data_IF_680553616553
#
_entry.id   IF_680553616553
#
_cell.length_a   1.000
_cell.length_b   1.000
_cell.length_c   1.000
_cell.angle_alpha   90.00
_cell.angle_beta   90.00
_cell.angle_gamma   90.00
#
_symmetry.space_group_name_H-M   'P 1'
#
loop_
_entity.id
_entity.type
_entity.pdbx_description
1 polymer ?
2 polymer ?
3 non-polymer ?
4 non-polymer ?
5 non-polymer ?
6 non-polymer ?
7 water ?
#
loop_
_entity_poly.entity_id
_entity_poly.type
_entity_poly.pdbx_seq_one_letter_code
_entity_poly.pdbx_strand_id
2 'polyribonucleotide' 'GG' ?
#
# COMPACT_ATOMS: atom_id res chain seq x y z
N UNK A 4 13.17 6.81 22.56
CA UNK A 4 12.09 7.41 21.79
C UNK A 4 12.12 7.04 20.32
N UNK A 5 13.26 7.29 19.67
CA UNK A 5 13.38 6.98 18.26
C UNK A 5 13.31 5.48 18.02
N UNK A 6 13.91 4.68 18.90
CA UNK A 6 13.81 3.23 18.77
C UNK A 6 12.35 2.78 18.82
N UNK A 7 11.57 3.36 19.75
CA UNK A 7 10.16 3.02 19.84
C UNK A 7 9.41 3.43 18.59
N UNK A 8 9.71 4.64 18.09
CA UNK A 8 9.05 5.15 16.90
C UNK A 8 9.40 4.36 15.65
N UNK A 9 10.51 3.62 15.68
CA UNK A 9 10.96 2.83 14.54
C UNK A 9 10.51 1.37 14.63
N UNK A 10 9.66 1.02 15.59
CA UNK A 10 9.06 -0.31 15.59
C UNK A 10 8.14 -0.46 14.38
N UNK A 11 7.76 -1.71 14.11
CA UNK A 11 6.85 -2.03 13.02
C UNK A 11 5.71 -2.88 13.56
N UNK A 12 4.52 -2.64 13.04
CA UNK A 12 3.33 -3.39 13.45
C UNK A 12 2.96 -4.35 12.33
N UNK A 13 3.43 -5.59 12.44
CA UNK A 13 3.17 -6.59 11.42
C UNK A 13 1.76 -7.14 11.59
N UNK A 14 0.97 -7.10 10.52
CA UNK A 14 -0.39 -7.62 10.56
C UNK A 14 -0.65 -8.41 9.29
N UNK A 15 -1.33 -9.55 9.44
CA UNK A 15 -1.91 -10.23 8.29
C UNK A 15 -3.34 -10.61 8.63
N UNK A 16 -4.22 -10.48 7.64
CA UNK A 16 -5.63 -10.82 7.79
C UNK A 16 -6.01 -11.95 6.85
N UNK A 17 -7.05 -12.68 7.24
CA UNK A 17 -7.86 -13.42 6.29
C UNK A 17 -9.22 -12.74 6.21
N UNK A 18 -9.78 -12.72 5.01
CA UNK A 18 -11.08 -12.10 4.75
C UNK A 18 -11.96 -13.11 4.03
N UNK A 19 -13.26 -12.84 4.01
CA UNK A 19 -14.15 -13.68 3.22
C UNK A 19 -14.00 -13.46 1.71
N UNK A 20 -13.26 -12.43 1.32
CA UNK A 20 -12.99 -12.12 -0.06
C UNK A 20 -12.36 -10.73 -0.14
N UNK A 21 -12.17 -10.27 -1.36
CA UNK A 21 -11.46 -9.01 -1.61
C UNK A 21 -12.39 -7.83 -1.90
N UNK A 22 -13.70 -7.99 -1.72
CA UNK A 22 -14.66 -6.94 -2.02
C UNK A 22 -14.88 -6.13 -0.75
N UNK A 23 -14.30 -4.92 -0.70
CA UNK A 23 -14.39 -4.10 0.50
C UNK A 23 -15.83 -3.71 0.83
N UNK A 24 -16.74 -3.76 -0.13
CA UNK A 24 -18.12 -3.38 0.14
C UNK A 24 -18.95 -4.50 0.76
N UNK A 25 -18.48 -5.74 0.74
CA UNK A 25 -19.28 -6.84 1.27
C UNK A 25 -18.48 -7.76 2.19
N UNK A 26 -17.19 -7.94 1.92
CA UNK A 26 -16.42 -8.94 2.63
C UNK A 26 -15.98 -8.44 4.01
N UNK A 27 -15.69 -9.39 4.89
CA UNK A 27 -15.39 -9.12 6.28
C UNK A 27 -14.10 -9.81 6.70
N UNK A 28 -13.50 -9.30 7.77
CA UNK A 28 -12.31 -9.91 8.37
C UNK A 28 -12.72 -11.14 9.18
N UNK A 29 -12.06 -12.27 8.90
CA UNK A 29 -12.32 -13.51 9.64
C UNK A 29 -11.12 -13.98 10.46
N UNK A 30 -9.91 -13.50 10.19
CA UNK A 30 -8.77 -13.85 11.02
C UNK A 30 -7.80 -12.68 11.02
N UNK A 31 -7.14 -12.46 12.15
CA UNK A 31 -6.17 -11.39 12.26
C UNK A 31 -5.08 -11.79 13.25
N UNK A 32 -3.83 -11.54 12.90
CA UNK A 32 -2.71 -11.72 13.81
C UNK A 32 -1.81 -10.50 13.74
N UNK A 33 -1.04 -10.29 14.80
CA UNK A 33 -0.22 -9.09 14.88
C UNK A 33 1.03 -9.41 15.67
N UNK A 34 2.19 -8.98 15.15
CA UNK A 34 3.49 -9.08 15.81
C UNK A 34 4.13 -7.70 15.79
N UNK A 35 4.90 -7.38 16.82
CA UNK A 35 5.71 -6.15 16.84
C UNK A 35 7.16 -6.54 16.63
N UNK A 36 7.83 -5.87 15.69
CA UNK A 36 9.29 -5.97 15.61
C UNK A 36 9.94 -4.63 15.92
N UNK A 37 11.21 -4.70 16.32
CA UNK A 37 12.04 -3.52 16.31
C UNK A 37 12.38 -3.14 14.88
N UNK A 38 13.17 -2.08 14.72
CA UNK A 38 13.50 -1.60 13.39
C UNK A 38 14.32 -2.62 12.60
N UNK A 39 14.98 -3.56 13.29
CA UNK A 39 15.82 -4.57 12.67
C UNK A 39 15.11 -5.90 12.48
N UNK A 40 13.79 -5.93 12.63
CA UNK A 40 12.94 -7.10 12.36
C UNK A 40 13.00 -8.15 13.46
N UNK A 41 13.57 -7.85 14.62
CA UNK A 41 13.50 -8.77 15.74
C UNK A 41 12.13 -8.70 16.38
N UNK A 42 11.52 -9.86 16.62
CA UNK A 42 10.18 -9.89 17.19
C UNK A 42 10.26 -9.51 18.68
N UNK A 43 9.53 -8.47 19.06
CA UNK A 43 9.52 -7.99 20.44
C UNK A 43 8.33 -8.49 21.23
N UNK A 44 7.20 -8.67 20.57
CA UNK A 44 5.99 -9.08 21.27
C UNK A 44 5.04 -9.72 20.28
N UNK A 45 4.37 -10.78 20.71
CA UNK A 45 3.35 -11.45 19.91
C UNK A 45 1.98 -10.96 20.39
N UNK A 46 1.19 -10.44 19.45
CA UNK A 46 -0.12 -9.94 19.77
C UNK A 46 -1.19 -11.00 19.66
N UNK A 47 -2.44 -10.56 19.77
CA UNK A 47 -3.57 -11.48 19.61
C UNK A 47 -3.51 -12.21 18.26
N UNK A 48 -4.08 -13.40 18.26
CA UNK A 48 -4.18 -14.22 17.04
C UNK A 48 -5.60 -14.75 17.07
N UNK A 49 -6.51 -14.05 16.37
CA UNK A 49 -7.94 -14.18 16.62
C UNK A 49 -8.72 -14.56 15.38
N UNK A 50 -9.71 -15.41 15.58
CA UNK A 50 -10.68 -15.79 14.55
C UNK A 50 -12.00 -15.12 14.88
N UNK A 51 -12.50 -14.32 13.95
CA UNK A 51 -13.62 -13.40 14.18
C UNK A 51 -14.90 -14.00 13.61
N UNK A 52 -15.94 -14.06 14.43
CA UNK A 52 -17.23 -14.55 14.00
C UNK A 52 -17.80 -13.68 12.88
N UNK A 53 -18.31 -14.32 11.84
CA UNK A 53 -19.02 -13.66 10.75
C UNK A 53 -20.17 -14.57 10.37
N UNK A 54 -21.21 -14.04 9.71
CA UNK A 54 -22.45 -14.81 9.54
C UNK A 54 -22.30 -16.00 8.59
N UNK A 55 -23.08 -17.05 8.88
CA UNK A 55 -23.11 -18.22 8.01
C UNK A 55 -23.39 -17.86 6.56
N UNK A 56 -24.31 -16.92 6.34
CA UNK A 56 -24.71 -16.59 4.97
C UNK A 56 -23.54 -16.01 4.19
N UNK A 57 -22.67 -15.25 4.86
CA UNK A 57 -21.50 -14.70 4.20
C UNK A 57 -20.50 -15.81 3.85
N UNK A 58 -20.25 -16.72 4.78
CA UNK A 58 -19.33 -17.82 4.52
C UNK A 58 -19.86 -18.70 3.40
N UNK A 59 -21.17 -18.94 3.37
CA UNK A 59 -21.79 -19.78 2.34
C UNK A 59 -21.77 -19.13 0.97
N UNK A 60 -21.61 -17.81 0.89
CA UNK A 60 -21.60 -17.12 -0.38
C UNK A 60 -20.19 -16.70 -0.83
N UNK A 61 -19.15 -17.13 -0.12
CA UNK A 61 -17.79 -16.83 -0.52
C UNK A 61 -17.48 -17.41 -1.89
N UNK A 62 -16.47 -16.84 -2.53
CA UNK A 62 -15.98 -17.37 -3.79
C UNK A 62 -15.53 -18.82 -3.60
N UNK A 63 -15.48 -19.54 -4.72
CA UNK A 63 -14.98 -20.91 -4.68
C UNK A 63 -13.56 -20.96 -4.14
N UNK A 64 -12.71 -19.99 -4.50
CA UNK A 64 -11.35 -19.96 -3.96
C UNK A 64 -11.37 -19.87 -2.44
N UNK A 65 -12.17 -18.95 -1.90
CA UNK A 65 -12.22 -18.80 -0.44
C UNK A 65 -12.83 -20.02 0.23
N UNK A 66 -13.90 -20.58 -0.34
CA UNK A 66 -14.50 -21.77 0.25
C UNK A 66 -13.48 -22.90 0.32
N UNK A 67 -12.73 -23.09 -0.76
CA UNK A 67 -11.74 -24.17 -0.80
C UNK A 67 -10.62 -23.92 0.19
N UNK A 68 -10.07 -22.70 0.22
CA UNK A 68 -8.88 -22.44 1.02
C UNK A 68 -9.21 -22.26 2.50
N UNK A 69 -10.22 -21.45 2.82
CA UNK A 69 -10.59 -21.33 4.22
C UNK A 69 -11.24 -22.60 4.75
N UNK A 70 -11.84 -23.38 3.86
CA UNK A 70 -12.37 -24.66 4.27
C UNK A 70 -11.29 -25.63 4.69
N UNK A 71 -10.32 -25.89 3.80
CA UNK A 71 -9.32 -26.91 4.10
C UNK A 71 -8.38 -26.51 5.21
N UNK A 72 -8.19 -25.22 5.47
CA UNK A 72 -7.32 -24.81 6.56
C UNK A 72 -7.99 -24.93 7.92
N UNK A 73 -9.29 -25.21 7.96
CA UNK A 73 -10.04 -25.21 9.19
C UNK A 73 -10.61 -23.86 9.58
N UNK A 74 -10.30 -22.81 8.83
CA UNK A 74 -10.72 -21.48 9.22
C UNK A 74 -12.24 -21.32 9.15
N UNK A 75 -12.87 -21.82 8.08
CA UNK A 75 -14.32 -21.65 7.97
C UNK A 75 -15.04 -22.23 9.18
N UNK A 76 -14.69 -23.46 9.57
CA UNK A 76 -15.31 -24.07 10.74
C UNK A 76 -15.05 -23.25 12.00
N UNK A 77 -13.82 -22.77 12.15
CA UNK A 77 -13.47 -21.99 13.33
C UNK A 77 -14.22 -20.65 13.37
N UNK A 78 -14.50 -20.04 12.21
CA UNK A 78 -15.30 -18.82 12.20
C UNK A 78 -16.70 -19.11 12.73
N UNK A 79 -17.30 -20.21 12.27
CA UNK A 79 -18.66 -20.55 12.71
C UNK A 79 -18.72 -20.79 14.21
N UNK A 80 -17.63 -21.30 14.80
CA UNK A 80 -17.58 -21.57 16.23
C UNK A 80 -17.12 -20.37 17.05
N UNK A 81 -16.70 -19.29 16.42
CA UNK A 81 -16.07 -18.19 17.16
C UNK A 81 -17.11 -17.43 17.95
N UNK A 82 -16.70 -16.97 19.13
CA UNK A 82 -17.50 -16.06 19.94
C UNK A 82 -16.89 -14.67 20.00
N UNK A 83 -15.92 -14.38 19.14
CA UNK A 83 -15.21 -13.10 19.13
C UNK A 83 -15.85 -12.20 18.08
N UNK A 84 -16.42 -11.09 18.50
CA UNK A 84 -16.96 -10.13 17.56
C UNK A 84 -15.84 -9.26 17.00
N UNK A 85 -16.14 -8.62 15.86
CA UNK A 85 -15.18 -7.70 15.27
C UNK A 85 -14.78 -6.62 16.25
N UNK A 86 -15.75 -6.10 17.01
CA UNK A 86 -15.46 -5.01 17.93
C UNK A 86 -14.55 -5.45 19.05
N UNK A 87 -14.80 -6.64 19.61
CA UNK A 87 -13.92 -7.13 20.67
C UNK A 87 -12.54 -7.44 20.14
N UNK A 88 -12.45 -8.01 18.93
CA UNK A 88 -11.14 -8.25 18.34
C UNK A 88 -10.38 -6.94 18.17
N UNK A 89 -11.03 -5.91 17.62
CA UNK A 89 -10.38 -4.62 17.48
C UNK A 89 -9.83 -4.13 18.81
N UNK A 90 -10.61 -4.26 19.88
CA UNK A 90 -10.12 -3.78 21.18
C UNK A 90 -8.87 -4.54 21.60
N UNK A 91 -8.85 -5.87 21.43
CA UNK A 91 -7.65 -6.62 21.77
C UNK A 91 -6.43 -6.12 21.00
N UNK A 92 -6.59 -5.86 19.70
CA UNK A 92 -5.45 -5.40 18.91
C UNK A 92 -5.05 -3.97 19.27
N UNK A 93 -6.03 -3.10 19.51
CA UNK A 93 -5.75 -1.73 19.90
C UNK A 93 -5.04 -1.67 21.25
N UNK A 94 -5.53 -2.44 22.23
CA UNK A 94 -4.87 -2.49 23.52
C UNK A 94 -3.43 -2.98 23.38
N UNK A 95 -3.21 -3.96 22.51
CA UNK A 95 -1.87 -4.50 22.31
C UNK A 95 -0.94 -3.44 21.75
N UNK A 96 -1.34 -2.77 20.67
CA UNK A 96 -0.44 -1.77 20.11
C UNK A 96 -0.25 -0.57 21.03
N UNK A 97 -1.25 -0.24 21.86
CA UNK A 97 -1.04 0.85 22.81
C UNK A 97 0.04 0.50 23.83
N UNK A 98 0.20 -0.79 24.14
CA UNK A 98 1.24 -1.24 25.04
C UNK A 98 2.60 -1.33 24.38
N UNK A 99 2.64 -1.30 23.04
CA UNK A 99 3.86 -1.66 22.32
C UNK A 99 4.43 -0.56 21.45
N UNK A 100 3.65 0.44 21.05
CA UNK A 100 4.13 1.44 20.10
C UNK A 100 3.62 2.81 20.49
N UNK A 101 4.37 3.87 20.20
CA UNK A 101 3.89 5.22 20.50
C UNK A 101 2.79 5.61 19.52
N UNK A 102 1.82 6.40 19.96
CA UNK A 102 0.65 6.66 19.10
C UNK A 102 1.01 7.40 17.83
N UNK A 103 0.53 6.89 16.70
CA UNK A 103 0.62 7.54 15.41
C UNK A 103 1.92 7.33 14.67
N UNK A 104 2.89 6.64 15.26
CA UNK A 104 4.25 6.70 14.73
C UNK A 104 4.68 5.47 13.95
N UNK A 105 4.06 4.29 14.19
CA UNK A 105 4.61 3.08 13.61
C UNK A 105 3.72 2.54 12.49
N UNK A 106 4.32 2.00 11.45
CA UNK A 106 3.56 1.55 10.27
C UNK A 106 3.14 0.08 10.34
N UNK A 107 2.03 -0.22 9.66
CA UNK A 107 1.70 -1.60 9.32
C UNK A 107 2.80 -2.17 8.44
N UNK A 108 3.05 -3.48 8.58
CA UNK A 108 4.05 -4.16 7.77
C UNK A 108 3.52 -5.53 7.34
N UNK A 109 3.83 -5.91 6.11
CA UNK A 109 3.39 -7.19 5.57
C UNK A 109 3.47 -7.19 4.05
N UNK A 110 3.11 -8.34 3.47
CA UNK A 110 3.11 -8.46 2.00
C UNK A 110 1.81 -7.88 1.46
N UNK A 111 1.91 -6.86 0.60
CA UNK A 111 0.73 -6.18 0.06
C UNK A 111 -0.22 -5.76 1.18
N UNK A 112 0.38 -5.29 2.29
CA UNK A 112 -0.35 -4.95 3.50
C UNK A 112 -1.27 -3.75 3.31
N UNK A 113 -1.22 -3.10 2.15
CA UNK A 113 -2.22 -2.09 1.85
C UNK A 113 -3.62 -2.69 1.76
N UNK A 114 -3.73 -3.97 1.36
CA UNK A 114 -5.05 -4.59 1.33
C UNK A 114 -5.58 -4.77 2.74
N UNK A 115 -4.73 -5.23 3.65
CA UNK A 115 -5.12 -5.28 5.05
C UNK A 115 -5.47 -3.90 5.56
N UNK A 116 -4.68 -2.88 5.18
CA UNK A 116 -4.99 -1.52 5.61
C UNK A 116 -6.36 -1.07 5.09
N UNK A 117 -6.70 -1.41 3.83
CA UNK A 117 -8.02 -1.06 3.31
C UNK A 117 -9.12 -1.64 4.20
N UNK A 118 -9.00 -2.91 4.58
CA UNK A 118 -10.00 -3.51 5.44
C UNK A 118 -9.96 -2.95 6.85
N UNK A 119 -8.76 -2.70 7.39
CA UNK A 119 -8.66 -2.19 8.75
C UNK A 119 -9.13 -0.73 8.84
N UNK A 120 -8.86 0.07 7.83
CA UNK A 120 -9.34 1.46 7.86
C UNK A 120 -10.86 1.48 7.94
N UNK A 121 -11.52 0.52 7.31
CA UNK A 121 -12.97 0.47 7.32
C UNK A 121 -13.49 -0.18 8.60
N UNK A 122 -12.91 -1.31 8.99
CA UNK A 122 -13.51 -2.15 10.02
C UNK A 122 -12.84 -2.07 11.38
N UNK A 123 -11.60 -1.61 11.46
CA UNK A 123 -10.94 -1.37 12.75
C UNK A 123 -10.31 0.03 12.74
N UNK A 124 -11.14 1.08 12.57
CA UNK A 124 -10.57 2.42 12.43
C UNK A 124 -9.88 2.91 13.70
N UNK A 125 -10.28 2.46 14.87
CA UNK A 125 -9.61 2.90 16.09
C UNK A 125 -8.23 2.24 16.22
N UNK A 126 -8.12 0.98 15.84
CA UNK A 126 -6.79 0.37 15.74
C UNK A 126 -5.91 1.17 14.80
N UNK A 127 -6.44 1.52 13.62
CA UNK A 127 -5.62 2.23 12.64
C UNK A 127 -5.24 3.62 13.12
N UNK A 128 -6.07 4.25 13.96
CA UNK A 128 -5.74 5.58 14.47
C UNK A 128 -4.45 5.56 15.29
N UNK A 129 -4.11 4.41 15.87
CA UNK A 129 -2.87 4.31 16.63
C UNK A 129 -1.64 4.23 15.75
N UNK A 130 -1.82 3.96 14.46
CA UNK A 130 -0.70 3.68 13.57
C UNK A 130 -0.43 4.86 12.64
N UNK A 131 0.77 4.86 12.08
CA UNK A 131 1.10 5.80 11.02
C UNK A 131 0.27 5.47 9.78
N UNK A 132 0.23 6.39 8.82
CA UNK A 132 -0.43 6.09 7.55
C UNK A 132 0.48 5.39 6.56
N UNK A 133 1.79 5.46 6.76
CA UNK A 133 2.70 4.75 5.88
C UNK A 133 2.72 3.25 6.21
N UNK A 134 3.18 2.46 5.24
CA UNK A 134 3.26 1.03 5.41
C UNK A 134 4.65 0.56 4.99
N UNK A 135 5.04 -0.58 5.53
CA UNK A 135 6.20 -1.30 5.06
C UNK A 135 5.69 -2.50 4.28
N UNK A 136 5.61 -2.32 2.96
CA UNK A 136 5.05 -3.34 2.07
C UNK A 136 6.20 -4.23 1.60
N UNK A 137 6.27 -5.44 2.17
CA UNK A 137 7.31 -6.38 1.76
C UNK A 137 7.24 -6.68 0.26
N UNK A 138 6.02 -6.65 -0.31
CA UNK A 138 5.88 -6.89 -1.75
C UNK A 138 6.42 -5.76 -2.61
N UNK A 139 6.50 -4.53 -2.09
CA UNK A 139 7.23 -3.49 -2.82
C UNK A 139 8.69 -3.93 -2.97
N UNK A 140 9.29 -4.42 -1.90
CA UNK A 140 10.68 -4.86 -1.96
C UNK A 140 10.81 -6.08 -2.85
N UNK A 141 9.84 -6.99 -2.80
CA UNK A 141 9.82 -8.15 -3.70
C UNK A 141 9.87 -7.71 -5.16
N UNK A 142 9.03 -6.74 -5.52
CA UNK A 142 8.95 -6.32 -6.91
C UNK A 142 10.21 -5.56 -7.35
N UNK A 143 10.85 -4.84 -6.42
CA UNK A 143 12.14 -4.24 -6.75
C UNK A 143 13.22 -5.30 -6.86
N UNK A 144 13.19 -6.31 -5.98
CA UNK A 144 14.16 -7.40 -6.08
C UNK A 144 14.06 -8.10 -7.41
N UNK A 145 12.84 -8.39 -7.85
CA UNK A 145 12.64 -9.10 -9.11
C UNK A 145 13.24 -8.33 -10.28
N UNK A 146 13.15 -7.00 -10.23
CA UNK A 146 13.63 -6.16 -11.32
C UNK A 146 15.12 -5.91 -11.24
N UNK A 147 15.61 -5.46 -10.08
CA UNK A 147 16.97 -4.96 -9.95
C UNK A 147 17.95 -6.04 -9.54
N UNK A 148 17.48 -7.11 -8.91
CA UNK A 148 18.33 -8.20 -8.40
C UNK A 148 17.75 -9.55 -8.82
N UNK A 149 17.63 -9.79 -10.13
CA UNK A 149 16.98 -11.04 -10.57
C UNK A 149 17.72 -12.30 -10.16
N UNK A 150 19.04 -12.26 -10.08
CA UNK A 150 19.78 -13.43 -9.65
C UNK A 150 19.48 -13.75 -8.19
N UNK A 151 19.52 -12.74 -7.32
CA UNK A 151 19.22 -12.96 -5.91
C UNK A 151 17.77 -13.36 -5.69
N UNK A 152 16.86 -12.85 -6.53
CA UNK A 152 15.44 -13.15 -6.38
C UNK A 152 15.17 -14.66 -6.43
N UNK A 153 15.95 -15.39 -7.22
CA UNK A 153 15.80 -16.84 -7.31
C UNK A 153 16.06 -17.54 -5.99
N UNK A 154 16.73 -16.89 -5.04
CA UNK A 154 17.09 -17.52 -3.78
C UNK A 154 16.17 -17.16 -2.63
N UNK A 155 15.10 -16.40 -2.90
CA UNK A 155 14.20 -16.03 -1.83
C UNK A 155 13.56 -17.30 -1.24
N UNK A 156 13.28 -17.29 0.06
CA UNK A 156 12.72 -18.49 0.69
C UNK A 156 11.36 -18.85 0.09
N UNK A 157 11.11 -20.16 0.00
CA UNK A 157 9.81 -20.62 -0.46
C UNK A 157 8.77 -20.46 0.63
N UNK A 158 7.58 -20.03 0.26
CA UNK A 158 6.50 -19.81 1.23
C UNK A 158 5.54 -20.99 1.21
N UNK A 159 5.06 -21.36 2.40
CA UNK A 159 4.02 -22.37 2.49
C UNK A 159 2.68 -21.83 2.02
N UNK A 160 2.46 -20.52 2.20
CA UNK A 160 1.25 -19.83 1.75
C UNK A 160 -0.01 -20.57 2.23
N UNK A 161 -0.11 -20.70 3.55
CA UNK A 161 -1.18 -21.47 4.16
C UNK A 161 -2.46 -20.66 4.36
N UNK A 162 -2.40 -19.35 4.15
CA UNK A 162 -3.55 -18.46 4.36
C UNK A 162 -4.11 -18.57 5.78
N UNK A 163 -3.20 -18.70 6.73
CA UNK A 163 -3.49 -18.50 8.14
C UNK A 163 -2.63 -17.35 8.61
N UNK A 164 -3.21 -16.46 9.41
CA UNK A 164 -2.67 -15.12 9.58
C UNK A 164 -1.30 -15.14 10.26
N UNK A 165 -1.17 -15.84 11.38
CA UNK A 165 0.08 -15.75 12.12
C UNK A 165 1.23 -16.41 11.36
N UNK A 166 0.97 -17.58 10.76
CA UNK A 166 2.01 -18.23 9.96
C UNK A 166 2.45 -17.35 8.80
N UNK A 167 1.50 -16.65 8.17
CA UNK A 167 1.87 -15.83 7.02
C UNK A 167 2.67 -14.59 7.42
N UNK A 168 2.38 -13.99 8.59
CA UNK A 168 3.21 -12.90 9.10
C UNK A 168 4.65 -13.33 9.22
N UNK A 169 4.87 -14.50 9.82
CA UNK A 169 6.23 -14.98 10.02
C UNK A 169 6.96 -15.12 8.69
N UNK A 170 6.27 -15.62 7.66
CA UNK A 170 6.91 -15.74 6.35
C UNK A 170 7.20 -14.38 5.73
N UNK A 171 6.35 -13.39 5.99
CA UNK A 171 6.59 -12.05 5.48
C UNK A 171 7.85 -11.46 6.09
N UNK A 172 8.04 -11.61 7.40
CA UNK A 172 9.25 -11.10 8.04
C UNK A 172 10.48 -11.78 7.46
N UNK A 173 10.40 -13.11 7.25
CA UNK A 173 11.53 -13.84 6.72
C UNK A 173 11.87 -13.39 5.31
N UNK A 174 10.86 -13.04 4.52
CA UNK A 174 11.12 -12.55 3.17
C UNK A 174 11.83 -11.21 3.21
N UNK A 175 11.38 -10.31 4.08
CA UNK A 175 12.02 -9.00 4.16
C UNK A 175 13.45 -9.13 4.69
N UNK A 176 13.66 -10.02 5.67
CA UNK A 176 15.01 -10.26 6.15
C UNK A 176 15.89 -10.78 5.03
N UNK A 177 15.36 -11.65 4.18
CA UNK A 177 16.13 -12.11 3.03
C UNK A 177 16.56 -10.94 2.16
N UNK A 178 15.63 -10.02 1.86
CA UNK A 178 16.01 -8.87 1.02
C UNK A 178 17.07 -8.02 1.73
N UNK A 179 16.88 -7.73 3.01
CA UNK A 179 17.89 -6.93 3.69
C UNK A 179 19.26 -7.57 3.60
N UNK A 180 19.34 -8.88 3.80
CA UNK A 180 20.62 -9.56 3.86
C UNK A 180 21.24 -9.75 2.48
N UNK A 181 20.47 -9.61 1.39
CA UNK A 181 20.96 -10.00 0.08
C UNK A 181 20.92 -8.92 -1.00
N UNK A 182 20.08 -7.90 -0.87
CA UNK A 182 19.99 -6.87 -1.91
C UNK A 182 20.20 -5.46 -1.38
N UNK A 183 20.42 -5.27 -0.09
CA UNK A 183 20.73 -3.94 0.44
C UNK A 183 22.23 -3.80 0.65
N UNK A 184 22.67 -2.55 0.72
CA UNK A 184 24.09 -2.24 0.73
C UNK A 184 24.75 -2.79 1.99
N UNK A 185 25.92 -3.42 1.82
CA UNK A 185 26.62 -4.02 2.95
C UNK A 185 27.33 -2.96 3.78
N UNK A 186 27.33 -3.17 5.09
CA UNK A 186 27.94 -2.23 6.03
C UNK A 186 29.42 -2.55 6.21
N UNK C 2 14.29 -9.83 -23.66
CA UNK C 2 12.93 -10.33 -23.76
C UNK C 2 11.93 -9.18 -23.67
N UNK C 3 11.33 -8.83 -24.81
CA UNK C 3 10.47 -7.64 -24.87
C UNK C 3 9.26 -7.78 -23.96
N UNK C 4 8.61 -8.94 -23.95
CA UNK C 4 7.43 -9.12 -23.12
C UNK C 4 7.73 -9.03 -21.64
N UNK C 5 8.85 -9.62 -21.20
CA UNK C 5 9.20 -9.54 -19.78
C UNK C 5 9.62 -8.13 -19.40
N UNK C 6 10.31 -7.42 -20.29
CA UNK C 6 10.65 -6.03 -20.02
C UNK C 6 9.39 -5.19 -19.83
N UNK C 7 8.39 -5.39 -20.70
CA UNK C 7 7.15 -4.61 -20.57
C UNK C 7 6.39 -4.97 -19.30
N UNK C 8 6.44 -6.24 -18.89
CA UNK C 8 5.79 -6.65 -17.66
C UNK C 8 6.46 -6.06 -16.42
N UNK C 9 7.70 -5.60 -16.54
CA UNK C 9 8.42 -5.00 -15.42
C UNK C 9 8.34 -3.48 -15.43
N UNK C 10 7.52 -2.89 -16.28
CA UNK C 10 7.27 -1.47 -16.21
C UNK C 10 6.53 -1.14 -14.91
N UNK C 11 6.47 0.16 -14.61
CA UNK C 11 5.79 0.67 -13.43
C UNK C 11 4.85 1.78 -13.85
N UNK C 12 3.69 1.85 -13.20
CA UNK C 12 2.67 2.86 -13.49
C UNK C 12 2.65 3.85 -12.34
N UNK C 13 3.37 4.94 -12.49
CA UNK C 13 3.48 5.96 -11.44
C UNK C 13 2.26 6.87 -11.50
N UNK C 14 1.55 6.99 -10.38
CA UNK C 14 0.34 7.81 -10.31
C UNK C 14 0.38 8.59 -9.01
N UNK C 15 0.07 9.88 -9.08
CA UNK C 15 -0.24 10.66 -7.90
C UNK C 15 -1.56 11.37 -8.13
N UNK C 16 -2.36 11.48 -7.06
CA UNK C 16 -3.64 12.16 -7.07
C UNK C 16 -3.63 13.33 -6.10
N UNK C 17 -4.49 14.31 -6.37
CA UNK C 17 -5.00 15.20 -5.33
C UNK C 17 -6.47 14.88 -5.10
N UNK C 18 -6.89 14.97 -3.84
CA UNK C 18 -8.27 14.70 -3.46
C UNK C 18 -8.78 15.88 -2.64
N UNK C 19 -10.10 15.94 -2.47
CA UNK C 19 -10.68 16.94 -1.58
C UNK C 19 -10.42 16.62 -0.12
N UNK C 20 -9.87 15.45 0.16
CA UNK C 20 -9.56 15.03 1.51
C UNK C 20 -9.30 13.53 1.52
N UNK C 21 -9.13 12.99 2.73
CA UNK C 21 -8.71 11.62 2.91
C UNK C 21 -9.86 10.67 3.25
N UNK C 22 -11.10 11.12 3.18
CA UNK C 22 -12.25 10.31 3.59
C UNK C 22 -12.79 9.61 2.35
N UNK C 23 -12.55 8.30 2.26
CA UNK C 23 -12.94 7.54 1.06
C UNK C 23 -14.45 7.54 0.84
N UNK C 24 -15.23 7.76 1.88
CA UNK C 24 -16.68 7.75 1.78
C UNK C 24 -17.26 9.09 1.32
N UNK C 25 -16.48 10.17 1.35
CA UNK C 25 -17.00 11.49 1.00
C UNK C 25 -16.14 12.23 -0.01
N UNK C 26 -14.83 12.09 0.07
CA UNK C 26 -13.96 12.90 -0.76
C UNK C 26 -13.82 12.33 -2.16
N UNK C 27 -13.37 13.18 -3.08
CA UNK C 27 -13.31 12.86 -4.49
C UNK C 27 -11.95 13.24 -5.06
N UNK C 28 -11.62 12.63 -6.20
CA UNK C 28 -10.38 12.93 -6.90
C UNK C 28 -10.54 14.22 -7.68
N UNK C 29 -9.58 15.13 -7.52
CA UNK C 29 -9.60 16.41 -8.23
C UNK C 29 -8.41 16.60 -9.15
N UNK C 30 -7.35 15.80 -9.02
CA UNK C 30 -6.25 15.89 -9.96
C UNK C 30 -5.58 14.53 -10.06
N UNK C 31 -5.09 14.19 -11.25
CA UNK C 31 -4.43 12.91 -11.43
C UNK C 31 -3.39 13.04 -12.52
N UNK C 32 -2.19 12.50 -12.27
CA UNK C 32 -1.15 12.43 -13.28
C UNK C 32 -0.54 11.05 -13.29
N UNK C 33 0.04 10.67 -14.43
CA UNK C 33 0.56 9.32 -14.59
C UNK C 33 1.80 9.34 -15.47
N UNK C 34 2.86 8.65 -15.02
CA UNK C 34 4.07 8.44 -15.80
C UNK C 34 4.35 6.94 -15.84
N UNK C 35 4.86 6.45 -16.96
CA UNK C 35 5.31 5.07 -17.07
C UNK C 35 6.83 5.06 -17.01
N UNK C 36 7.41 4.21 -16.17
CA UNK C 36 8.84 3.96 -16.23
C UNK C 36 9.11 2.51 -16.62
N UNK C 37 10.32 2.28 -17.13
CA UNK C 37 10.81 0.92 -17.22
C UNK C 37 11.22 0.44 -15.82
N UNK C 38 11.73 -0.79 -15.77
CA UNK C 38 12.10 -1.37 -14.49
C UNK C 38 13.20 -0.59 -13.80
N UNK C 39 13.99 0.17 -14.55
CA UNK C 39 15.12 0.94 -14.04
C UNK C 39 14.78 2.40 -13.77
N UNK C 40 13.50 2.77 -13.77
CA UNK C 40 12.99 4.10 -13.40
C UNK C 40 13.17 5.15 -14.49
N UNK C 41 13.54 4.75 -15.70
CA UNK C 41 13.59 5.69 -16.81
C UNK C 41 12.17 5.97 -17.29
N UNK C 42 11.83 7.24 -17.43
CA UNK C 42 10.47 7.60 -17.84
C UNK C 42 10.31 7.31 -19.33
N UNK C 43 9.38 6.41 -19.66
CA UNK C 43 9.12 5.99 -21.03
C UNK C 43 8.01 6.77 -21.69
N UNK C 44 7.05 7.26 -20.90
CA UNK C 44 5.86 7.89 -21.45
C UNK C 44 5.21 8.73 -20.36
N UNK C 45 4.67 9.88 -20.77
CA UNK C 45 3.98 10.79 -19.88
C UNK C 45 2.50 10.73 -20.26
N UNK C 46 1.67 10.34 -19.30
CA UNK C 46 0.25 10.21 -19.53
C UNK C 46 -0.52 11.49 -19.29
N UNK C 47 -1.84 11.37 -19.24
CA UNK C 47 -2.68 12.54 -18.97
C UNK C 47 -2.34 13.15 -17.61
N UNK C 48 -2.57 14.45 -17.50
CA UNK C 48 -2.33 15.22 -16.28
C UNK C 48 -3.55 16.13 -16.19
N UNK C 49 -4.55 15.70 -15.43
CA UNK C 49 -5.90 16.23 -15.58
C UNK C 49 -6.45 16.75 -14.26
N UNK C 50 -7.13 17.88 -14.34
CA UNK C 50 -7.86 18.46 -13.21
C UNK C 50 -9.34 18.15 -13.43
N UNK C 51 -9.94 17.47 -12.44
CA UNK C 51 -11.24 16.82 -12.60
C UNK C 51 -12.30 17.62 -11.87
N UNK C 52 -13.39 17.93 -12.58
CA UNK C 52 -14.48 18.70 -12.00
C UNK C 52 -15.10 17.95 -10.83
N UNK C 53 -15.34 18.68 -9.74
CA UNK C 53 -16.08 18.21 -8.59
C UNK C 53 -16.95 19.35 -8.10
N UNK C 54 -18.04 19.05 -7.39
CA UNK C 54 -19.03 20.09 -7.08
C UNK C 54 -18.51 21.17 -6.15
N UNK C 55 -19.05 22.38 -6.32
CA UNK C 55 -18.68 23.51 -5.46
C UNK C 55 -18.92 23.19 -3.99
N UNK C 56 -20.05 22.55 -3.68
CA UNK C 56 -20.39 22.26 -2.29
C UNK C 56 -19.33 21.41 -1.62
N UNK C 57 -18.71 20.50 -2.37
CA UNK C 57 -17.67 19.66 -1.80
C UNK C 57 -16.39 20.46 -1.56
N UNK C 58 -15.99 21.28 -2.55
CA UNK C 58 -14.83 22.14 -2.38
C UNK C 58 -15.03 23.12 -1.24
N UNK C 59 -16.25 23.64 -1.08
CA UNK C 59 -16.55 24.59 -0.02
C UNK C 59 -16.60 23.94 1.35
N UNK C 60 -16.68 22.61 1.42
CA UNK C 60 -16.75 21.89 2.68
C UNK C 60 -15.45 21.18 3.03
N UNK C 61 -14.38 21.40 2.25
CA UNK C 61 -13.12 20.72 2.49
C UNK C 61 -12.52 21.13 3.82
N UNK C 62 -11.56 20.32 4.28
CA UNK C 62 -10.84 20.65 5.50
C UNK C 62 -10.10 21.98 5.33
N UNK C 63 -9.76 22.60 6.46
CA UNK C 63 -8.96 23.82 6.44
C UNK C 63 -7.68 23.60 5.65
N UNK C 64 -6.97 22.49 5.91
CA UNK C 64 -5.74 22.20 5.20
C UNK C 64 -5.96 22.19 3.69
N UNK C 65 -7.01 21.48 3.25
CA UNK C 65 -7.24 21.35 1.82
C UNK C 65 -7.68 22.68 1.21
N UNK C 66 -8.51 23.43 1.91
CA UNK C 66 -8.91 24.75 1.41
C UNK C 66 -7.70 25.65 1.22
N UNK C 67 -6.77 25.63 2.18
CA UNK C 67 -5.61 26.52 2.10
C UNK C 67 -4.66 26.07 1.00
N UNK C 68 -4.32 24.78 0.96
CA UNK C 68 -3.30 24.31 0.04
C UNK C 68 -3.82 24.24 -1.38
N UNK C 69 -5.01 23.66 -1.59
CA UNK C 69 -5.56 23.63 -2.93
C UNK C 69 -5.99 25.02 -3.39
N UNK C 70 -6.34 25.90 -2.45
CA UNK C 70 -6.60 27.28 -2.83
C UNK C 70 -5.35 27.98 -3.32
N UNK C 71 -4.27 27.92 -2.53
CA UNK C 71 -3.05 28.65 -2.86
C UNK C 71 -2.40 28.14 -4.12
N UNK C 72 -2.50 26.84 -4.42
CA UNK C 72 -1.88 26.31 -5.62
C UNK C 72 -2.66 26.65 -6.88
N UNK C 73 -3.86 27.21 -6.75
CA UNK C 73 -4.73 27.40 -7.87
C UNK C 73 -5.56 26.19 -8.24
N UNK C 74 -5.41 25.08 -7.53
CA UNK C 74 -6.13 23.87 -7.90
C UNK C 74 -7.64 24.03 -7.70
N UNK C 75 -8.06 24.64 -6.59
CA UNK C 75 -9.50 24.77 -6.36
C UNK C 75 -10.17 25.54 -7.48
N UNK C 76 -9.58 26.67 -7.88
CA UNK C 76 -10.14 27.46 -8.98
C UNK C 76 -10.19 26.63 -10.26
N UNK C 77 -9.14 25.85 -10.51
CA UNK C 77 -9.10 25.04 -11.73
C UNK C 77 -10.16 23.93 -11.69
N UNK C 78 -10.43 23.35 -10.52
CA UNK C 78 -11.49 22.35 -10.40
C UNK C 78 -12.83 22.97 -10.79
N UNK C 79 -13.12 24.15 -10.23
CA UNK C 79 -14.40 24.79 -10.51
C UNK C 79 -14.56 25.12 -11.99
N UNK C 80 -13.45 25.37 -12.69
CA UNK C 80 -13.49 25.67 -14.11
C UNK C 80 -13.38 24.43 -15.00
N UNK C 81 -13.16 23.26 -14.42
CA UNK C 81 -12.86 22.09 -15.24
C UNK C 81 -14.13 21.59 -15.94
N UNK C 82 -13.94 21.07 -17.15
CA UNK C 82 -15.00 20.38 -17.88
C UNK C 82 -14.68 18.90 -18.05
N UNK C 83 -13.73 18.39 -17.27
CA UNK C 83 -13.33 16.99 -17.32
C UNK C 83 -14.04 16.25 -16.20
N UNK C 84 -14.91 15.31 -16.55
CA UNK C 84 -15.56 14.51 -15.52
C UNK C 84 -14.63 13.39 -15.08
N UNK C 85 -14.95 12.80 -13.94
CA UNK C 85 -14.21 11.63 -13.47
C UNK C 85 -14.21 10.53 -14.51
N UNK C 86 -15.35 10.30 -15.16
CA UNK C 86 -15.45 9.22 -16.14
C UNK C 86 -14.59 9.53 -17.37
N UNK C 87 -14.58 10.79 -17.82
CA UNK C 87 -13.73 11.15 -18.94
C UNK C 87 -12.25 10.97 -18.60
N UNK C 88 -11.87 11.35 -17.37
CA UNK C 88 -10.48 11.15 -16.96
C UNK C 88 -10.13 9.66 -16.94
N UNK C 89 -11.01 8.83 -16.40
CA UNK C 89 -10.73 7.40 -16.39
C UNK C 89 -10.54 6.87 -17.80
N UNK C 90 -11.38 7.30 -18.74
CA UNK C 90 -11.21 6.91 -20.13
C UNK C 90 -9.81 7.24 -20.64
N UNK C 91 -9.35 8.46 -20.37
CA UNK C 91 -8.04 8.87 -20.88
C UNK C 91 -6.91 8.09 -20.22
N UNK C 92 -7.01 7.85 -18.91
CA UNK C 92 -5.94 7.15 -18.21
C UNK C 92 -5.91 5.67 -18.59
N UNK C 93 -7.08 5.05 -18.76
CA UNK C 93 -7.09 3.65 -19.18
C UNK C 93 -6.59 3.49 -20.61
N UNK C 94 -7.01 4.40 -21.51
CA UNK C 94 -6.46 4.38 -22.87
C UNK C 94 -4.94 4.44 -22.83
N UNK C 95 -4.39 5.33 -22.01
CA UNK C 95 -2.95 5.49 -21.93
C UNK C 95 -2.26 4.23 -21.41
N UNK C 96 -2.71 3.69 -20.26
CA UNK C 96 -2.00 2.52 -19.75
C UNK C 96 -2.18 1.30 -20.65
N UNK C 97 -3.30 1.21 -21.38
CA UNK C 97 -3.46 0.10 -22.30
C UNK C 97 -2.43 0.14 -23.41
N UNK C 98 -1.98 1.33 -23.79
CA UNK C 98 -0.95 1.46 -24.81
C UNK C 98 0.44 1.19 -24.28
N UNK C 99 0.61 1.20 -22.96
CA UNK C 99 1.94 1.25 -22.36
C UNK C 99 2.31 0.03 -21.53
N UNK C 100 1.34 -0.76 -21.07
CA UNK C 100 1.64 -1.88 -20.18
C UNK C 100 0.75 -3.06 -20.51
N UNK C 101 1.25 -4.27 -20.30
CA UNK C 101 0.42 -5.45 -20.53
C UNK C 101 -0.64 -5.57 -19.43
N UNK C 102 -1.84 -6.04 -19.78
CA UNK C 102 -2.92 -6.03 -18.78
C UNK C 102 -2.60 -6.90 -17.57
N UNK C 103 -2.80 -6.33 -16.38
CA UNK C 103 -2.76 -7.05 -15.14
C UNK C 103 -1.37 -7.20 -14.53
N UNK C 104 -0.32 -6.78 -15.22
CA UNK C 104 1.02 -7.16 -14.81
C UNK C 104 1.81 -6.08 -14.09
N UNK C 105 1.47 -4.80 -14.28
CA UNK C 105 2.35 -3.74 -13.77
C UNK C 105 1.74 -3.03 -12.56
N UNK C 106 2.56 -2.65 -11.59
CA UNK C 106 2.05 -2.06 -10.35
C UNK C 106 1.96 -0.55 -10.41
N UNK C 107 1.02 -0.02 -9.63
CA UNK C 107 1.07 1.38 -9.25
C UNK C 107 2.34 1.65 -8.47
N UNK C 108 2.88 2.86 -8.64
CA UNK C 108 4.08 3.30 -7.94
C UNK C 108 3.91 4.75 -7.49
N UNK C 109 4.43 5.05 -6.30
CA UNK C 109 4.35 6.38 -5.76
C UNK C 109 4.64 6.35 -4.28
N UNK C 110 4.60 7.54 -3.67
CA UNK C 110 4.78 7.64 -2.22
C UNK C 110 3.45 7.36 -1.52
N UNK C 111 3.41 6.32 -0.69
CA UNK C 111 2.18 5.94 0.00
C UNK C 111 1.04 5.79 -1.00
N UNK C 112 1.38 5.18 -2.15
CA UNK C 112 0.47 5.05 -3.29
C UNK C 112 -0.70 4.14 -2.99
N UNK C 113 -0.68 3.44 -1.85
CA UNK C 113 -1.87 2.72 -1.41
C UNK C 113 -3.06 3.64 -1.22
N UNK C 114 -2.82 4.91 -0.86
CA UNK C 114 -3.94 5.84 -0.70
C UNK C 114 -4.55 6.17 -2.06
N UNK C 115 -3.69 6.43 -3.05
CA UNK C 115 -4.18 6.61 -4.41
C UNK C 115 -4.92 5.37 -4.89
N UNK C 116 -4.37 4.18 -4.61
CA UNK C 116 -5.05 2.94 -4.97
C UNK C 116 -6.43 2.82 -4.32
N UNK C 117 -6.55 3.20 -3.04
CA UNK C 117 -7.85 3.15 -2.41
C UNK C 117 -8.87 3.99 -3.16
N UNK C 118 -8.48 5.20 -3.56
CA UNK C 118 -9.38 6.08 -4.30
C UNK C 118 -9.62 5.57 -5.72
N UNK C 119 -8.60 5.02 -6.36
CA UNK C 119 -8.77 4.55 -7.73
C UNK C 119 -9.58 3.26 -7.78
N UNK C 120 -9.38 2.36 -6.82
CA UNK C 120 -10.20 1.15 -6.77
C UNK C 120 -11.67 1.50 -6.70
N UNK C 121 -12.01 2.57 -5.99
CA UNK C 121 -13.41 2.97 -5.87
C UNK C 121 -13.88 3.75 -7.09
N UNK C 122 -13.08 4.71 -7.54
CA UNK C 122 -13.55 5.72 -8.50
C UNK C 122 -13.07 5.52 -9.93
N UNK C 123 -12.02 4.75 -10.16
CA UNK C 123 -11.57 4.40 -11.50
C UNK C 123 -11.34 2.89 -11.58
N UNK C 124 -12.38 2.09 -11.33
CA UNK C 124 -12.18 0.63 -11.26
C UNK C 124 -11.71 0.02 -12.57
N UNK C 125 -12.09 0.59 -13.72
CA UNK C 125 -11.67 0.01 -14.99
C UNK C 125 -10.19 0.27 -15.23
N UNK C 126 -9.71 1.46 -14.87
CA UNK C 126 -8.28 1.73 -14.86
C UNK C 126 -7.55 0.70 -14.00
N UNK C 127 -8.03 0.47 -12.78
CA UNK C 127 -7.33 -0.43 -11.88
C UNK C 127 -7.37 -1.88 -12.36
N UNK C 128 -8.39 -2.26 -13.13
CA UNK C 128 -8.41 -3.61 -13.67
C UNK C 128 -7.19 -3.88 -14.56
N UNK C 129 -6.62 -2.84 -15.15
CA UNK C 129 -5.46 -3.03 -16.00
C UNK C 129 -4.18 -3.27 -15.23
N UNK C 130 -4.17 -2.97 -13.93
CA UNK C 130 -2.94 -3.00 -13.15
C UNK C 130 -2.86 -4.24 -12.26
N UNK C 131 -1.64 -4.54 -11.82
CA UNK C 131 -1.45 -5.54 -10.80
C UNK C 131 -2.08 -5.09 -9.48
N UNK C 132 -2.23 -6.02 -8.54
CA UNK C 132 -2.65 -5.61 -7.20
C UNK C 132 -1.50 -5.15 -6.34
N UNK C 133 -0.26 -5.54 -6.66
CA UNK C 133 0.87 -5.07 -5.88
C UNK C 133 1.19 -3.61 -6.21
N UNK C 134 1.89 -2.95 -5.28
CA UNK C 134 2.33 -1.58 -5.47
C UNK C 134 3.82 -1.48 -5.23
N UNK C 135 4.42 -0.44 -5.82
CA UNK C 135 5.77 -0.04 -5.49
C UNK C 135 5.65 1.24 -4.68
N UNK C 136 5.65 1.07 -3.35
CA UNK C 136 5.48 2.18 -2.42
C UNK C 136 6.86 2.76 -2.08
N UNK C 137 7.16 3.92 -2.66
CA UNK C 137 8.44 4.58 -2.37
C UNK C 137 8.59 4.85 -0.88
N UNK C 138 7.47 5.08 -0.18
CA UNK C 138 7.53 5.37 1.24
C UNK C 138 7.85 4.14 2.09
N UNK C 139 7.59 2.94 1.57
CA UNK C 139 8.14 1.76 2.21
C UNK C 139 9.66 1.83 2.21
N UNK C 140 10.25 2.16 1.06
CA UNK C 140 11.71 2.25 0.97
C UNK C 140 12.22 3.40 1.82
N UNK C 141 11.48 4.51 1.86
CA UNK C 141 11.80 5.63 2.74
C UNK C 141 11.91 5.16 4.18
N UNK C 142 10.92 4.40 4.64
CA UNK C 142 10.89 4.00 6.04
C UNK C 142 11.95 2.95 6.35
N UNK C 143 12.32 2.11 5.37
CA UNK C 143 13.45 1.21 5.57
C UNK C 143 14.77 1.98 5.56
N UNK C 144 14.91 2.97 4.68
CA UNK C 144 16.10 3.80 4.67
C UNK C 144 16.30 4.48 6.01
N UNK C 145 15.22 5.04 6.57
CA UNK C 145 15.32 5.78 7.83
C UNK C 145 15.83 4.86 8.94
N UNK C 146 15.44 3.59 8.91
CA UNK C 146 15.80 2.65 9.95
C UNK C 146 17.18 2.04 9.71
N UNK C 147 17.43 1.57 8.50
CA UNK C 147 18.62 0.76 8.24
C UNK C 147 19.78 1.59 7.73
N UNK C 148 19.53 2.75 7.14
CA UNK C 148 20.57 3.60 6.56
C UNK C 148 20.34 5.04 7.01
N UNK C 149 20.37 5.28 8.32
CA UNK C 149 20.06 6.64 8.82
C UNK C 149 21.00 7.71 8.30
N UNK C 150 22.26 7.39 8.07
CA UNK C 150 23.17 8.41 7.54
C UNK C 150 22.79 8.80 6.12
N UNK C 151 22.51 7.81 5.27
CA UNK C 151 22.09 8.10 3.90
C UNK C 151 20.74 8.81 3.89
N UNK C 152 19.84 8.45 4.81
CA UNK C 152 18.51 9.06 4.86
C UNK C 152 18.59 10.57 5.02
N UNK C 153 19.61 11.05 5.73
CA UNK C 153 19.77 12.49 5.91
C UNK C 153 19.86 13.21 4.57
N UNK C 154 20.31 12.53 3.52
CA UNK C 154 20.63 13.18 2.25
C UNK C 154 19.62 12.88 1.16
N UNK C 155 18.53 12.19 1.49
CA UNK C 155 17.49 11.94 0.51
C UNK C 155 16.93 13.26 0.02
N UNK C 156 16.56 13.36 -1.27
CA UNK C 156 16.31 14.67 -1.89
C UNK C 156 15.24 15.47 -1.16
N UNK C 157 15.48 16.79 -1.09
CA UNK C 157 14.49 17.70 -0.53
C UNK C 157 13.31 17.83 -1.48
N UNK C 158 12.10 17.84 -0.94
CA UNK C 158 10.88 17.85 -1.73
C UNK C 158 10.20 19.20 -1.63
N UNK C 159 9.73 19.72 -2.77
CA UNK C 159 8.95 20.94 -2.74
C UNK C 159 7.56 20.70 -2.16
N UNK C 160 7.06 19.47 -2.27
CA UNK C 160 5.74 19.08 -1.79
C UNK C 160 4.67 20.09 -2.22
N UNK C 161 4.46 20.13 -3.55
CA UNK C 161 3.64 21.14 -4.18
C UNK C 161 2.15 20.81 -4.13
N UNK C 162 1.80 19.56 -3.90
CA UNK C 162 0.43 19.07 -4.04
C UNK C 162 -0.18 19.41 -5.39
N UNK C 163 0.67 19.32 -6.41
CA UNK C 163 0.23 19.19 -7.78
C UNK C 163 0.74 17.85 -8.27
N UNK C 164 -0.16 17.07 -8.88
CA UNK C 164 0.08 15.64 -9.07
C UNK C 164 1.34 15.36 -9.89
N UNK C 165 1.51 16.07 -11.02
CA UNK C 165 2.63 15.74 -11.90
C UNK C 165 3.96 16.08 -11.26
N UNK C 166 4.04 17.23 -10.58
CA UNK C 166 5.29 17.59 -9.93
C UNK C 166 5.64 16.61 -8.83
N UNK C 167 4.65 16.19 -8.07
CA UNK C 167 4.92 15.30 -6.94
C UNK C 167 5.28 13.90 -7.41
N UNK C 168 4.61 13.38 -8.43
CA UNK C 168 4.97 12.04 -8.89
C UNK C 168 6.39 12.05 -9.46
N UNK C 169 6.78 13.17 -10.08
CA UNK C 169 8.14 13.28 -10.58
C UNK C 169 9.15 13.23 -9.43
N UNK C 170 8.84 13.89 -8.31
CA UNK C 170 9.73 13.83 -7.15
C UNK C 170 9.77 12.43 -6.55
N UNK C 171 8.67 11.69 -6.62
CA UNK C 171 8.66 10.34 -6.07
C UNK C 171 9.66 9.44 -6.78
N UNK C 172 9.74 9.55 -8.11
CA UNK C 172 10.71 8.75 -8.86
C UNK C 172 12.12 9.11 -8.42
N UNK C 173 12.39 10.41 -8.26
CA UNK C 173 13.72 10.85 -7.86
C UNK C 173 14.08 10.34 -6.48
N UNK C 174 13.10 10.27 -5.56
CA UNK C 174 13.38 9.72 -4.24
C UNK C 174 13.76 8.25 -4.33
N UNK C 175 13.01 7.46 -5.10
CA UNK C 175 13.34 6.04 -5.22
C UNK C 175 14.70 5.85 -5.88
N UNK C 176 15.01 6.67 -6.89
CA UNK C 176 16.32 6.63 -7.54
C UNK C 176 17.43 6.87 -6.51
N UNK C 177 17.22 7.83 -5.62
CA UNK C 177 18.21 8.08 -4.58
C UNK C 177 18.43 6.83 -3.73
N UNK C 178 17.35 6.16 -3.32
CA UNK C 178 17.54 4.96 -2.51
C UNK C 178 18.28 3.89 -3.30
N UNK C 179 17.92 3.68 -4.56
CA UNK C 179 18.64 2.69 -5.35
C UNK C 179 20.13 3.00 -5.40
N UNK C 180 20.48 4.28 -5.58
CA UNK C 180 21.88 4.66 -5.73
C UNK C 180 22.64 4.59 -4.41
N UNK C 181 21.96 4.59 -3.27
CA UNK C 181 22.64 4.80 -2.00
C UNK C 181 22.48 3.68 -0.98
N UNK C 182 21.41 2.89 -1.03
CA UNK C 182 21.18 1.89 0.02
C UNK C 182 20.99 0.48 -0.52
N UNK C 183 21.03 0.29 -1.84
CA UNK C 183 20.91 -1.05 -2.39
C UNK C 183 22.29 -1.58 -2.76
N UNK C 184 22.38 -2.91 -2.86
CA UNK C 184 23.66 -3.57 -3.05
C UNK C 184 24.30 -3.16 -4.37
N UNK C 185 25.59 -2.82 -4.32
CA UNK C 185 26.30 -2.44 -5.52
C UNK C 185 26.58 -3.67 -6.38
N UNK C 186 26.40 -3.53 -7.68
CA UNK C 186 26.67 -4.61 -8.61
C UNK C 186 28.17 -4.73 -8.84
N UNK C 187 28.69 -5.95 -8.79
CA UNK C 187 30.12 -6.20 -8.96
C UNK C 187 30.45 -6.47 -10.42
X LIG E 1 -0.39 -16.04 1.00
X LIG E 1 -0.40 -17.09 1.97
X LIG E 1 0.77 -15.09 1.39
X LIG E 1 2.00 -15.73 1.31
X LIG E 1 0.68 -13.90 0.40
X LIG E 1 1.56 -12.92 0.89
X LIG F 1 -2.11 -11.15 3.36
X LIG G 1 9.01 13.85 -18.27
X LIG G 1 9.90 14.31 -19.22
X LIG G 1 9.26 14.66 -16.99
X LIG G 1 10.53 14.45 -16.49
X LIG G 1 8.15 14.21 -16.02
X LIG G 1 8.51 14.69 -14.78
X LIG H 1 27.26 2.71 7.60
X LIG H 1 26.60 3.44 6.42
X LIG H 1 28.29 1.71 7.10
X LIG H 1 25.64 2.93 5.80
X LIG H 1 27.03 4.58 6.08
X LIG H 1 28.71 0.80 7.86
X LIG H 1 28.71 1.78 5.91
X LIG I 1 4.03 14.58 -1.46
X LIG I 1 3.75 13.97 -2.70
X LIG I 1 4.05 13.50 -0.39
X LIG I 1 4.50 12.30 -0.94
X LIG J 1 0.25 11.56 -3.00
#
# INVERSE_FOLDING_TARGET
MAAGESMAQRMVWVDLEMTGLDIEKDQIIEMACLITDSDLNILAEGPNLIIKQPDELLDSMSDWCKEHHGKSGLTKAVKESTITLQQAEYEFLSFVRQQTPPGLCPLAGNSVHEDKKFLDKYMPQFMKHLHYRIIDVSTVKELCRRWYPEEYEFAPKKAASHRALDDISESIKELQFYRNNIFKKKIDEKKRKIIENGENEKTVS
MAAGESMAQRMVWVDLEMTGLDIEKDQIIEMACLITDSDLNILAEGPNLIIKQPDELLDSMSDWCKEHHGKSGLTKAVKESTITLQQAEYEFLSFVRQQTPPGLCPLAGNSVHEDKKFLDKYMPQFMKHLHYRIIDVSTVKELCRRWYPEEYEFAPKKAASHRALDDISESIKELQFYRNNIFKKKIDEKKRKIIENGENEKTVS
GOL C1 O1 C2 O2 C3 O3
NA NA
GOL C1 O1 C2 O2 C3 O3
MLI C1 C2 C3 O6 O7 O8 O9
EDO C1 O1 C2 O2
NA NA
#
